data_IF_754703145266
#
_entry.id   IF_754703145266
#
_cell.length_a   1.000
_cell.length_b   1.000
_cell.length_c   1.000
_cell.angle_alpha   90.00
_cell.angle_beta   90.00
_cell.angle_gamma   90.00
#
_symmetry.space_group_name_H-M   'P 1'
#
loop_
_entity.id
_entity.type
_entity.pdbx_description
1 polymer ?
#
# COMPACT_ATOMS: atom_id res chain seq x y z
N UNK A 1 9.23 25.62 1.19
CA UNK A 1 8.34 25.15 0.36
C UNK A 1 8.19 23.17 0.77
N UNK A 2 6.83 22.44 1.13
CA UNK A 2 6.59 21.79 1.34
C UNK A 2 6.89 20.31 -0.07
N UNK A 3 7.77 19.62 -0.29
CA UNK A 3 7.85 18.72 -1.55
C UNK A 3 6.28 17.85 -1.66
N UNK A 4 5.31 18.00 -0.53
CA UNK A 4 4.42 16.84 -0.97
C UNK A 4 2.86 18.62 -1.16
N UNK A 5 3.19 19.19 -1.47
CA UNK A 5 2.71 20.92 -2.31
C UNK A 5 1.76 20.29 -3.17
N UNK A 6 -0.04 20.17 -3.08
CA UNK A 6 -0.23 20.24 -4.73
C UNK A 6 -0.19 18.89 -4.68
N UNK A 7 0.16 17.52 -4.32
CA UNK A 7 0.53 16.16 -4.27
C UNK A 7 -1.26 14.97 -3.73
N UNK A 8 -0.65 14.01 -4.91
CA UNK A 8 -1.57 13.39 -4.42
C UNK A 8 -1.16 12.07 -3.86
N UNK A 9 -1.15 11.32 -2.21
CA UNK A 9 -0.60 10.13 -1.85
C UNK A 9 -2.01 9.04 -2.08
N UNK A 10 -0.99 8.13 -2.30
CA UNK A 10 -1.97 6.42 -2.36
C UNK A 10 -1.60 5.87 -1.32
N UNK A 11 -2.24 5.44 -0.42
CA UNK A 11 -1.86 4.74 0.36
C UNK A 11 -2.81 2.69 0.78
N UNK A 12 -2.00 1.81 0.18
CA UNK A 12 -2.45 0.48 0.09
C UNK A 12 -2.81 0.25 1.47
N UNK A 13 -3.88 -0.29 1.93
CA UNK A 13 -3.84 -1.08 3.13
C UNK A 13 -4.10 0.05 4.07
N UNK A 14 -4.46 1.15 3.71
CA UNK A 14 -4.96 2.83 4.37
C UNK A 14 -6.19 2.47 5.23
N UNK A 15 -6.71 1.11 5.66
CA UNK A 15 -7.41 1.14 6.66
C UNK A 15 -7.02 0.42 7.97
N UNK A 16 -5.48 0.07 7.66
CA UNK A 16 -5.02 -0.65 8.87
C UNK A 16 -4.46 0.44 9.74
N UNK A 17 -3.72 -0.19 10.94
CA UNK A 17 -2.76 0.92 12.04
C UNK A 17 -2.09 1.36 11.12
N UNK A 18 -1.03 0.74 10.52
CA UNK A 18 -0.20 1.73 9.50
C UNK A 18 -0.18 2.75 8.59
N UNK A 19 -1.48 2.66 7.85
CA UNK A 19 -1.80 2.93 7.09
C UNK A 19 -2.92 4.24 7.56
N UNK A 20 -3.25 4.38 8.93
CA UNK A 20 -3.89 4.92 9.69
C UNK A 20 -2.89 6.27 9.90
N UNK A 21 -1.81 5.79 10.54
CA UNK A 21 -0.79 6.60 11.10
C UNK A 21 0.15 7.70 9.97
N UNK A 22 0.24 6.91 8.93
CA UNK A 22 0.54 7.57 7.65
C UNK A 22 -0.01 8.89 7.28
N UNK A 23 -1.82 8.26 7.15
CA UNK A 23 -2.62 9.19 6.86
C UNK A 23 -2.44 10.53 7.69
N UNK A 24 -2.53 10.25 9.46
CA UNK A 24 -2.53 11.36 10.36
C UNK A 24 -1.48 12.12 9.93
N UNK A 25 0.10 11.43 9.55
CA UNK A 25 1.03 12.60 9.71
C UNK A 25 0.94 13.28 8.42
N UNK A 26 0.06 13.54 7.18
CA UNK A 26 -0.27 13.94 6.30
C UNK A 26 -1.76 15.17 6.05
N UNK A 27 -2.87 14.39 7.32
CA UNK A 27 -3.62 15.06 7.15
C UNK A 27 -3.47 16.78 7.40
N UNK A 28 -3.11 17.43 8.12
CA UNK A 28 -2.30 18.74 8.31
C UNK A 28 -1.69 19.28 7.33
N UNK A 29 -1.03 18.36 6.41
CA UNK A 29 0.25 19.27 5.21
C UNK A 29 -0.94 19.91 4.42
N UNK A 30 0.37 19.98 3.49
CA UNK A 30 -0.15 21.13 2.52
C UNK A 30 -0.47 20.39 1.51
N UNK A 31 -0.53 18.85 1.44
CA UNK A 31 -0.99 17.70 0.50
C UNK A 31 -2.84 17.86 -0.11
N UNK A 32 -2.63 17.90 -1.10
CA UNK A 32 -3.67 17.87 -1.82
C UNK A 32 -4.73 17.10 -1.69
N UNK A 33 -4.54 16.01 -2.00
CA UNK A 33 -5.06 14.83 -1.85
C UNK A 33 -4.36 13.28 -1.15
N UNK A 34 -5.43 12.28 -0.18
CA UNK A 34 -4.69 11.05 0.09
C UNK A 34 -5.63 10.29 -0.11
N UNK A 35 -5.70 9.06 -0.99
CA UNK A 35 -6.34 8.32 -1.51
C UNK A 35 -6.17 6.75 -0.49
N UNK A 36 -7.23 6.43 0.76
CA UNK A 36 -7.21 5.03 0.90
C UNK A 36 -7.51 3.78 -0.21
N UNK A 37 -6.97 3.14 -0.05
CA UNK A 37 -7.12 1.78 -0.95
C UNK A 37 -7.14 0.89 -0.11
N UNK A 38 -8.22 0.26 0.13
CA UNK A 38 -7.96 -1.41 1.05
C UNK A 38 -9.59 -1.99 0.51
N UNK A 39 -9.59 -3.37 0.73
CA UNK A 39 -10.82 -4.08 0.18
C UNK A 39 -12.23 -3.78 1.40
N UNK A 40 -11.76 -3.75 2.61
CA UNK A 40 -12.65 -3.62 3.72
C UNK A 40 -13.44 -2.37 3.59
N UNK A 41 -14.34 -2.85 2.84
CA UNK A 41 -15.45 -1.17 2.86
C UNK A 41 -16.17 -0.74 4.18
N UNK A 42 -16.20 -1.43 4.96
CA UNK A 42 -16.81 -1.19 6.07
C UNK A 42 -16.16 -0.23 7.40
N UNK A 43 -14.57 -0.52 7.13
CA UNK A 43 -13.44 0.39 7.96
C UNK A 43 -13.21 1.57 6.77
N UNK A 44 -13.18 1.65 5.64
CA UNK A 44 -13.51 2.75 4.71
C UNK A 44 -14.89 3.55 5.33
N UNK A 45 -16.09 3.39 5.45
CA UNK A 45 -17.14 4.15 5.75
C UNK A 45 -16.84 4.29 7.53
N UNK A 46 -16.51 3.77 8.53
CA UNK A 46 -15.79 4.39 9.34
C UNK A 46 -14.99 5.37 9.30
N UNK A 47 -14.03 5.19 8.81
CA UNK A 47 -13.25 6.46 8.64
C UNK A 47 -13.64 7.43 8.28
N UNK A 48 -14.60 7.35 6.78
CA UNK A 48 -15.46 8.55 6.40
C UNK A 48 -16.07 9.73 7.18
N UNK A 49 -16.75 8.70 7.72
CA UNK A 49 -17.49 9.34 9.07
C UNK A 49 -16.90 10.29 10.14
N UNK A 50 -15.71 9.14 10.61
CA UNK A 50 -15.34 9.73 11.84
C UNK A 50 -14.25 11.02 11.09
N UNK A 51 -13.78 10.76 9.98
CA UNK A 51 -12.44 11.98 9.49
C UNK A 51 -13.03 13.29 8.21
N UNK A 52 -14.39 12.85 8.04
CA UNK A 52 -15.04 14.34 7.30
C UNK A 52 -14.34 15.09 6.78
N UNK A 53 -13.52 14.88 6.26
CA UNK A 53 -12.31 15.40 5.46
C UNK A 53 -12.20 15.48 3.98
N UNK A 54 -12.25 16.21 3.39
CA UNK A 54 -12.47 16.44 1.90
C UNK A 54 -11.31 16.03 1.03
N UNK A 55 -10.10 16.19 1.54
CA UNK A 55 -8.68 16.04 1.12
C UNK A 55 -8.93 14.46 0.73
N UNK A 56 -9.50 13.15 1.43
CA UNK A 56 -9.22 11.66 1.98
C UNK A 56 -10.23 11.31 1.04
N UNK A 57 -9.94 10.83 0.14
CA UNK A 57 -10.36 9.80 -0.47
C UNK A 57 -10.78 8.05 -0.06
N UNK A 58 -11.54 7.56 -0.81
CA UNK A 58 -11.50 6.20 -0.28
C UNK A 58 -11.94 5.46 -1.93
N UNK A 59 -11.20 4.08 -1.85
CA UNK A 59 -10.98 3.42 -3.03
C UNK A 59 -10.90 2.34 -2.55
N UNK A 60 -12.07 1.40 -2.87
CA UNK A 60 -12.75 0.01 -2.37
C UNK A 60 -11.54 -1.04 -3.71
N UNK A 61 -10.66 -1.77 -3.52
CA UNK A 61 -10.30 -2.55 -4.11
C UNK A 61 -9.20 -3.54 -3.73
N UNK A 62 -8.64 -4.08 -4.39
CA UNK A 62 -7.48 -5.81 -3.63
C UNK A 62 -6.19 -5.23 -4.61
N UNK A 63 -5.42 -5.40 -3.98
CA UNK A 63 -3.41 -5.33 -4.35
C UNK A 63 -3.58 -6.06 -5.36
N UNK A 64 -4.46 -7.36 -5.40
CA UNK A 64 -4.00 -8.79 -6.59
C UNK A 64 -4.96 -8.33 -7.76
N UNK A 65 -5.38 -7.46 -7.99
CA UNK A 65 -6.38 -7.07 -9.12
C UNK A 65 -5.66 -6.10 -9.47
N UNK A 66 -4.72 -6.13 -10.35
CA UNK A 66 -4.27 -4.69 -11.29
C UNK A 66 -4.84 -3.57 -11.97
N UNK A 67 -5.93 -3.94 -12.30
CA UNK A 67 -6.93 -3.26 -12.77
C UNK A 67 -7.65 -2.22 -11.68
N UNK A 68 -7.73 -2.77 -10.31
CA UNK A 68 -8.54 -1.75 -9.24
C UNK A 68 -7.35 -1.41 -8.72
N UNK A 69 -5.58 -1.45 -8.74
CA UNK A 69 -4.68 -0.52 -8.44
C UNK A 69 -4.43 0.68 -9.87
N UNK A 70 -4.36 0.27 -10.84
CA UNK A 70 -4.50 1.13 -11.93
C UNK A 70 -5.48 2.90 -12.16
N UNK A 71 -6.52 1.78 -11.46
CA UNK A 71 -8.16 2.68 -11.54
C UNK A 71 -7.58 3.99 -10.35
N UNK A 72 -7.17 3.73 -9.08
CA UNK A 72 -6.47 4.46 -7.64
C UNK A 72 -5.23 5.11 -8.03
N UNK A 73 -4.65 4.68 -9.00
CA UNK A 73 -3.32 5.11 -9.39
C UNK A 73 -3.11 6.22 -10.09
N UNK A 74 -4.23 6.33 -11.18
CA UNK A 74 -4.38 7.90 -12.17
C UNK A 74 -3.94 8.96 -11.36
N UNK A 75 -2.99 9.96 -11.70
CA UNK A 75 -2.75 10.91 -11.15
C UNK A 75 -1.61 11.41 -9.56
N UNK A 76 -1.73 9.71 -9.34
CA UNK A 76 -0.78 10.04 -7.75
C UNK A 76 0.81 10.20 -7.82
N UNK A 77 1.13 11.27 -7.36
CA UNK A 77 2.49 11.19 -7.37
C UNK A 77 3.22 10.48 -5.98
N UNK A 78 2.79 10.20 -5.21
CA UNK A 78 3.27 9.01 -4.04
C UNK A 78 2.74 8.24 -3.87
N UNK A 79 3.46 6.74 -3.57
CA UNK A 79 2.52 5.45 -2.73
C UNK A 79 3.26 5.19 -1.46
N UNK A 80 2.25 5.03 -0.69
CA UNK A 80 3.12 4.23 0.80
C UNK A 80 2.19 2.66 0.67
N UNK A 81 2.92 1.54 0.07
CA UNK A 81 2.03 0.54 -0.18
C UNK A 81 2.37 -0.55 1.50
N UNK A 82 1.18 -0.55 1.83
CA UNK A 82 0.97 -1.58 3.21
C UNK A 82 0.03 -2.53 3.29
N UNK A 83 -0.52 -2.60 2.03
CA UNK A 83 -1.49 -3.85 2.05
C UNK A 83 -0.36 -4.97 2.06
N UNK A 84 -1.27 -5.84 3.19
CA UNK A 84 0.19 -7.09 3.38
C UNK A 84 -1.12 -8.39 3.58
N UNK A 85 -0.81 -9.89 3.93
CA UNK A 85 -1.08 -10.83 5.27
C UNK A 85 -0.14 -10.62 5.97
N UNK A 86 0.00 -10.37 7.49
CA UNK A 86 0.87 -10.00 8.14
C UNK A 86 0.91 -11.21 9.44
N UNK A 87 -0.12 -11.89 9.78
CA UNK A 87 -0.37 -13.27 10.22
C UNK A 87 0.97 -14.31 10.50
N UNK A 88 1.46 -14.91 10.88
CA UNK A 88 2.12 -15.64 10.87
C UNK A 88 1.79 -16.84 10.62
N UNK A 89 0.69 -17.05 11.75
CA UNK A 89 -0.43 -18.57 11.24
C UNK A 89 -1.19 -18.70 10.24
N UNK A 90 -1.55 -17.47 9.71
CA UNK A 90 -2.57 -17.52 8.66
C UNK A 90 -1.59 -17.70 7.46
N UNK A 91 -0.44 -16.96 7.37
CA UNK A 91 0.23 -17.50 5.89
C UNK A 91 0.77 -18.39 5.92
N UNK A 92 1.34 -19.41 7.22
CA UNK A 92 1.57 -20.84 7.71
C UNK A 92 0.68 -21.85 6.43
N UNK A 93 -0.75 -21.65 7.55
CA UNK A 93 -2.03 -21.75 6.76
C UNK A 93 -2.64 -22.11 5.41
N UNK A 94 -2.30 -20.73 4.94
CA UNK A 94 -2.49 -20.29 3.35
C UNK A 94 -1.49 -19.61 2.65
N UNK A 95 -0.10 -20.16 2.46
CA UNK A 95 1.00 -19.87 1.91
C UNK A 95 0.80 -19.11 0.47
N UNK A 96 -0.17 -19.70 -0.02
CA UNK A 96 -0.42 -19.08 -1.40
C UNK A 96 -1.36 -17.70 -1.72
N UNK A 97 -1.94 -17.66 -0.45
CA UNK A 97 -2.86 -16.20 -0.01
C UNK A 97 -1.24 -15.48 0.24
N UNK A 98 -0.69 -15.72 0.91
CA UNK A 98 0.45 -15.04 2.05
C UNK A 98 1.53 -13.94 0.04
N UNK A 99 1.66 -15.25 -0.75
CA UNK A 99 1.98 -14.75 -1.98
C UNK A 99 1.41 -13.65 -2.92
N UNK A 100 0.30 -14.18 -3.11
CA UNK A 100 -0.67 -13.48 -3.72
C UNK A 100 -0.87 -11.95 -3.10
N UNK A 101 -0.61 -11.38 -2.33
CA UNK A 101 -0.88 -10.67 -1.46
C UNK A 101 0.14 -10.02 -1.58
N UNK A 102 0.81 -10.48 -0.83
CA UNK A 102 2.08 -9.70 -0.56
C UNK A 102 3.44 -9.70 -1.76
N UNK A 103 3.61 -10.52 -2.56
CA UNK A 103 4.19 -10.48 -3.64
C UNK A 103 3.53 -10.03 -4.99
N UNK A 104 2.71 -10.83 -5.36
CA UNK A 104 2.09 -10.61 -6.58
C UNK A 104 1.15 -9.07 -6.38
N UNK A 105 0.48 -8.78 -5.17
CA UNK A 105 0.00 -7.28 -5.05
C UNK A 105 0.71 -6.26 -4.89
N UNK A 106 2.30 -6.62 -4.62
CA UNK A 106 3.20 -5.77 -4.34
C UNK A 106 3.68 -5.29 -5.65
N UNK A 107 4.10 -6.32 -6.60
CA UNK A 107 4.37 -5.96 -7.61
C UNK A 107 3.23 -5.14 -9.13
N UNK A 108 1.88 -6.00 -8.72
CA UNK A 108 0.99 -4.83 -9.24
C UNK A 108 0.68 -3.37 -8.74
N UNK A 109 1.50 -3.00 -7.58
CA UNK A 109 1.09 -1.48 -7.18
C UNK A 109 2.80 -0.87 -7.83
N UNK A 110 3.89 -1.44 -7.64
CA UNK A 110 5.12 -1.41 -8.43
C UNK A 110 4.78 -0.86 -9.70
N UNK A 111 4.47 -2.10 -10.49
CA UNK A 111 3.98 -1.83 -11.74
C UNK A 111 3.60 -0.65 -12.60
N UNK A 112 2.16 -0.90 -11.89
CA UNK A 112 1.11 0.35 -11.78
C UNK A 112 1.55 1.89 -11.75
N UNK A 113 2.61 1.88 -10.50
CA UNK A 113 3.50 3.36 -10.27
C UNK A 113 4.11 3.81 -11.40
N UNK A 114 4.95 2.94 -11.76
CA UNK A 114 5.58 3.01 -12.98
C UNK A 114 5.03 3.14 -14.53
N UNK A 115 3.98 2.47 -14.52
CA UNK A 115 2.94 2.89 -15.70
C UNK A 115 2.48 4.25 -15.15
N UNK A 116 2.12 5.06 -14.65
CA UNK A 116 1.14 6.38 -13.76
C UNK A 116 2.79 7.07 -13.66
N UNK A 117 3.84 7.13 -14.16
CA UNK A 117 4.64 8.30 -13.61
C UNK A 117 4.88 8.63 -12.25
N UNK A 118 4.11 7.65 -11.62
CA UNK A 118 4.73 7.93 -9.85
C UNK A 118 6.00 8.17 -9.47
N UNK A 119 6.22 9.11 -8.51
CA UNK A 119 7.54 9.55 -8.18
C UNK A 119 8.61 8.56 -7.06
N UNK A 120 7.59 8.05 -6.47
CA UNK A 120 8.02 7.34 -5.26
C UNK A 120 7.35 6.49 -4.45
N UNK A 121 7.62 5.13 -4.07
CA UNK A 121 7.01 3.96 -3.41
C UNK A 121 7.60 3.54 -2.49
N UNK A 122 7.11 3.48 -1.12
CA UNK A 122 7.62 3.03 -0.11
C UNK A 122 6.38 1.96 0.14
N UNK A 123 7.60 0.80 0.24
CA UNK A 123 7.01 -0.22 0.52
C UNK A 123 7.26 -0.83 1.52
N UNK A 124 6.71 -1.44 2.72
CA UNK A 124 6.20 -1.75 3.91
C UNK A 124 7.12 -3.10 4.07
N UNK A 125 7.90 -3.16 4.59
CA UNK A 125 8.55 -4.08 5.10
C UNK A 125 8.74 -5.03 6.42
N UNK A 126 9.53 -5.56 6.99
CA UNK A 126 9.69 -6.06 8.61
C UNK A 126 11.12 -6.72 8.68
N UNK A 127 11.37 -6.37 10.19
CA UNK A 127 12.42 -7.90 10.43
C UNK A 127 12.78 -8.81 10.06
N UNK A 128 11.41 -9.65 9.83
CA UNK A 128 10.80 -11.35 9.46
C UNK A 128 11.67 -11.40 8.04
N UNK A 129 11.97 -10.60 7.41
CA UNK A 129 12.41 -10.59 5.83
C UNK A 129 13.92 -10.57 5.96
N UNK A 130 14.42 -10.44 7.10
CA UNK A 130 15.59 -10.49 7.36
C UNK A 130 16.98 -11.57 6.76
N UNK A 131 16.20 -12.90 7.95
CA UNK A 131 16.20 -14.22 8.30
C UNK A 131 14.96 -14.88 7.96
N UNK A 132 14.29 -14.97 6.81
CA UNK A 132 13.14 -15.49 7.05
C UNK A 132 13.10 -17.36 6.96
N UNK A 133 12.26 -17.24 8.34
CA UNK A 133 11.95 -18.76 8.93
C UNK A 133 10.72 -19.35 8.50
N UNK A 134 9.84 -18.36 7.91
CA UNK A 134 8.41 -18.53 7.94
C UNK A 134 7.81 -18.32 6.78
N UNK A 135 6.76 -18.56 5.96
CA UNK A 135 5.67 -18.09 4.73
C UNK A 135 5.41 -16.49 4.74
N UNK A 136 5.04 -15.66 6.00
CA UNK A 136 4.79 -14.46 5.64
C UNK A 136 6.43 -13.86 5.70
N UNK A 137 7.73 -14.13 6.49
CA UNK A 137 9.17 -13.79 6.21
C UNK A 137 9.58 -14.20 4.86
N UNK A 138 9.38 -14.94 4.79
CA UNK A 138 9.62 -15.39 2.96
C UNK A 138 9.15 -14.16 1.92
N UNK A 139 7.90 -14.36 1.88
CA UNK A 139 6.89 -13.78 1.50
C UNK A 139 7.41 -11.74 1.05
N UNK A 140 8.06 -11.36 2.28
CA UNK A 140 8.14 -10.32 2.57
C UNK A 140 10.00 -9.95 2.23
N UNK A 141 10.80 -11.12 2.09
CA UNK A 141 11.96 -11.02 1.65
C UNK A 141 11.93 -10.75 0.28
N UNK A 142 11.05 -11.66 -0.57
CA UNK A 142 10.81 -11.43 -2.21
C UNK A 142 10.35 -10.33 -2.45
N UNK A 143 9.57 -9.62 -1.90
CA UNK A 143 9.35 -8.43 -2.33
C UNK A 143 10.50 -7.06 -2.17
N UNK A 144 11.61 -7.46 -1.50
CA UNK A 144 12.55 -7.05 -1.50
C UNK A 144 13.33 -6.71 -2.13
N UNK A 145 13.41 -7.90 -3.10
CA UNK A 145 13.79 -8.24 -4.51
C UNK A 145 13.29 -7.25 -5.30
N UNK A 146 12.01 -7.74 -5.65
CA UNK A 146 11.59 -6.65 -6.67
C UNK A 146 11.89 -5.32 -6.65
N UNK A 147 11.46 -4.59 -5.61
CA UNK A 147 12.49 -3.05 -6.15
C UNK A 147 13.79 -2.57 -5.46
N UNK A 148 14.55 -3.87 -4.96
CA UNK A 148 15.57 -3.58 -4.71
C UNK A 148 16.77 -3.65 -5.92
N UNK A 149 15.92 -5.18 -6.70
CA UNK A 149 16.79 -5.68 -7.96
C UNK A 149 17.45 -4.33 -8.79
N UNK A 150 18.75 -4.00 -9.09
CA UNK A 150 19.29 -3.66 -10.10
C UNK A 150 18.67 -3.46 -11.45
N UNK A 151 17.87 -3.10 -12.02
CA UNK A 151 17.78 -3.01 -13.61
C UNK A 151 18.62 -3.63 -14.40
N UNK A 152 18.13 -4.76 -14.94
CA UNK A 152 19.41 -5.32 -16.32
C UNK A 152 19.69 -4.03 -17.23
#
# INVERSE_FOLDING_TARGET
MSIFKDKILLITGGTGSFGNAVLRRFLDSDIKEIRIFSRDEKKQDDMRHHLQNPKVKFYIGNVRDRQSVDGAMMGVDYVFSAAALKQVPSCEFFPLQAVQTNVIGTDNVLESAIAHGVKNVVVLSTDKAAYPINAMGISKAMICLLYTSPSP
#
